data_IF_726802149793
#
_entry.id   IF_726802149793
#
_cell.length_a   1.000
_cell.length_b   1.000
_cell.length_c   1.000
_cell.angle_alpha   90.00
_cell.angle_beta   90.00
_cell.angle_gamma   90.00
#
_symmetry.space_group_name_H-M   'P 1'
#
loop_
_entity.id
_entity.type
_entity.pdbx_description
1 polymer ?
#
# COMPACT_ATOMS: atom_id res chain seq x y z
N UNK A 1 -34.82 -39.02 -43.52
CA UNK A 1 -35.85 -37.06 -43.82
C UNK A 1 -34.82 -35.23 -42.96
N UNK A 2 -33.60 -35.36 -43.80
CA UNK A 2 -33.94 -34.78 -44.90
C UNK A 2 -33.88 -33.03 -45.48
N UNK A 3 -33.39 -32.23 -45.79
CA UNK A 3 -32.22 -32.77 -47.22
C UNK A 3 -31.38 -31.62 -46.85
N UNK A 4 -29.84 -31.52 -47.20
CA UNK A 4 -29.25 -30.41 -48.38
C UNK A 4 -29.42 -30.40 -49.20
N UNK A 5 -29.21 -29.10 -49.91
CA UNK A 5 -28.07 -29.15 -50.55
C UNK A 5 -27.48 -27.48 -50.50
N UNK A 6 -26.43 -27.14 -51.37
CA UNK A 6 -25.25 -28.04 -52.37
C UNK A 6 -23.90 -27.06 -52.02
N UNK A 7 -22.63 -28.11 -52.74
CA UNK A 7 -21.36 -27.51 -52.92
C UNK A 7 -21.36 -26.67 -53.87
N UNK A 8 -20.16 -26.06 -54.45
CA UNK A 8 -18.87 -26.63 -54.79
C UNK A 8 -18.07 -25.17 -54.34
N UNK A 9 -16.51 -25.63 -54.97
CA UNK A 9 -15.26 -26.13 -54.98
C UNK A 9 -14.29 -25.46 -54.93
N UNK A 10 -13.06 -25.86 -54.60
CA UNK A 10 -11.36 -25.84 -55.10
C UNK A 10 -10.99 -24.57 -55.32
N UNK A 11 -9.35 -24.15 -55.05
CA UNK A 11 -8.53 -25.19 -54.75
C UNK A 11 -7.21 -24.92 -54.52
N UNK A 12 -5.90 -25.93 -54.66
CA UNK A 12 -4.53 -25.58 -54.49
C UNK A 12 -4.06 -25.18 -53.21
N UNK A 13 -2.30 -26.07 -52.86
CA UNK A 13 -1.63 -25.85 -51.79
C UNK A 13 -0.49 -24.96 -52.77
N UNK A 14 0.49 -24.51 -51.69
CA UNK A 14 1.76 -24.57 -52.31
C UNK A 14 2.47 -23.72 -50.72
N UNK A 15 3.22 -24.93 -50.77
CA UNK A 15 4.07 -24.66 -49.23
C UNK A 15 5.57 -23.31 -50.06
N UNK A 16 5.39 -22.14 -49.66
CA UNK A 16 6.70 -21.31 -50.34
C UNK A 16 7.43 -20.75 -48.87
N UNK A 17 8.51 -20.96 -47.95
CA UNK A 17 8.89 -20.24 -47.23
C UNK A 17 9.84 -19.38 -48.18
N UNK A 18 9.16 -17.97 -47.68
CA UNK A 18 9.89 -16.66 -47.76
C UNK A 18 9.81 -15.55 -46.97
N UNK A 19 11.11 -15.20 -46.62
CA UNK A 19 11.09 -14.12 -45.34
C UNK A 19 10.50 -13.08 -45.90
N UNK A 20 9.78 -12.44 -44.66
CA UNK A 20 8.94 -11.41 -45.08
C UNK A 20 9.35 -10.19 -43.63
N UNK A 21 10.41 -9.50 -44.14
CA UNK A 21 11.09 -8.89 -43.27
C UNK A 21 9.34 -7.55 -42.99
N UNK A 22 8.84 -7.78 -41.22
CA UNK A 22 8.13 -6.95 -41.03
C UNK A 22 8.68 -5.79 -40.79
N UNK A 23 8.81 -4.62 -42.18
CA UNK A 23 8.99 -3.16 -42.15
C UNK A 23 7.68 -2.72 -41.06
N UNK A 24 8.00 -2.38 -39.94
CA UNK A 24 7.16 -1.16 -38.72
C UNK A 24 7.08 -0.46 -40.21
N UNK A 25 6.13 0.53 -40.36
CA UNK A 25 6.04 1.83 -40.79
C UNK A 25 6.18 2.66 -39.86
N UNK A 26 7.75 2.96 -39.59
CA UNK A 26 8.12 4.53 -38.41
C UNK A 26 7.03 5.83 -39.33
N UNK A 27 5.73 5.65 -39.27
CA UNK A 27 5.17 6.90 -38.99
C UNK A 27 5.40 8.11 -38.30
N UNK A 28 6.24 8.07 -38.08
CA UNK A 28 6.60 9.73 -37.31
C UNK A 28 5.79 10.35 -37.68
N UNK A 29 4.63 10.36 -37.07
CA UNK A 29 3.04 10.92 -36.97
C UNK A 29 4.07 12.35 -35.87
N UNK A 30 4.06 13.46 -36.48
CA UNK A 30 4.01 14.63 -35.75
C UNK A 30 3.19 14.63 -34.71
N UNK A 31 3.56 15.29 -33.61
CA UNK A 31 2.79 15.48 -32.32
C UNK A 31 1.20 16.53 -33.34
N UNK A 32 -0.09 16.38 -33.19
CA UNK A 32 -0.90 17.01 -33.83
C UNK A 32 -0.49 18.47 -33.37
N UNK A 33 -0.58 19.55 -34.19
CA UNK A 33 -0.93 21.00 -33.50
C UNK A 33 -1.63 21.16 -32.54
N UNK A 34 -1.11 21.97 -31.64
CA UNK A 34 -1.81 21.91 -30.44
C UNK A 34 -3.11 23.20 -30.76
N UNK A 35 -4.48 21.93 -30.78
CA UNK A 35 -5.23 23.20 -30.68
C UNK A 35 -5.59 24.11 -29.31
N UNK A 36 -5.79 24.88 -29.54
CA UNK A 36 -5.47 26.13 -28.25
C UNK A 36 -6.47 26.04 -27.05
N UNK A 37 -7.28 24.61 -27.26
CA UNK A 37 -8.25 23.96 -25.83
C UNK A 37 -7.33 23.19 -25.60
N UNK A 38 -6.79 22.30 -25.91
CA UNK A 38 -6.40 20.77 -25.61
C UNK A 38 -5.54 21.11 -23.98
N UNK A 39 -6.08 20.53 -22.87
CA UNK A 39 -5.53 20.25 -21.70
C UNK A 39 -4.18 19.50 -22.04
N UNK A 40 -2.83 19.72 -21.22
CA UNK A 40 -2.18 18.86 -21.56
C UNK A 40 -2.23 17.43 -20.03
N UNK A 41 -1.47 16.43 -20.15
CA UNK A 41 -1.41 15.54 -19.45
C UNK A 41 -1.55 15.62 -18.46
N UNK A 42 -0.68 16.81 -17.69
CA UNK A 42 -0.87 16.97 -16.38
C UNK A 42 -2.33 17.65 -15.81
N UNK A 43 -2.50 18.80 -16.67
CA UNK A 43 -4.05 19.07 -16.28
C UNK A 43 -4.83 18.14 -16.65
N UNK A 44 -4.79 17.27 -17.58
CA UNK A 44 -5.72 15.93 -17.19
C UNK A 44 -5.81 14.90 -16.26
N UNK A 45 -4.55 15.01 -15.77
CA UNK A 45 -4.23 13.92 -14.68
C UNK A 45 -4.99 14.51 -12.68
N UNK A 46 -3.83 15.84 -13.32
CA UNK A 46 -3.95 16.27 -11.41
C UNK A 46 -5.20 17.52 -11.63
N UNK A 47 -5.36 18.10 -12.40
CA UNK A 47 -6.68 19.02 -12.17
C UNK A 47 -7.69 18.48 -11.51
N UNK A 48 -8.42 17.27 -12.19
CA UNK A 48 -9.80 16.26 -11.27
C UNK A 48 -9.63 16.31 -10.05
N UNK A 49 -7.77 16.01 -9.51
CA UNK A 49 -7.51 15.62 -7.90
C UNK A 49 -7.75 17.14 -7.51
N UNK A 50 -7.36 18.58 -7.29
CA UNK A 50 -7.47 19.47 -6.92
C UNK A 50 -9.14 19.80 -6.82
N UNK A 51 -9.92 19.23 -7.06
CA UNK A 51 -11.30 19.25 -7.29
C UNK A 51 -11.79 18.61 -6.09
N UNK A 52 -11.41 17.00 -6.75
CA UNK A 52 -11.81 15.58 -5.57
C UNK A 52 -11.56 15.55 -4.32
N UNK A 53 -10.17 15.93 -4.70
CA UNK A 53 -9.36 15.46 -3.07
C UNK A 53 -9.66 15.92 -2.05
N UNK A 54 -10.15 17.13 -1.96
CA UNK A 54 -10.16 18.63 -1.18
C UNK A 54 -10.49 17.30 0.51
N UNK A 55 -11.11 16.24 0.67
CA UNK A 55 -11.23 15.46 1.77
C UNK A 55 -10.16 15.05 2.36
N UNK A 56 -8.99 14.70 1.34
CA UNK A 56 -8.18 14.33 1.95
C UNK A 56 -7.19 15.29 2.82
N UNK A 57 -7.21 16.09 2.72
CA UNK A 57 -6.70 17.60 4.07
C UNK A 57 -7.04 17.31 5.44
N UNK A 58 -8.14 16.31 5.80
CA UNK A 58 -8.79 15.73 7.12
C UNK A 58 -7.74 14.46 7.46
N UNK A 59 -6.87 14.14 6.83
CA UNK A 59 -6.42 13.25 6.92
C UNK A 59 -4.85 13.17 7.43
N UNK A 60 -4.01 12.53 7.99
CA UNK A 60 -2.65 12.05 8.28
C UNK A 60 -2.04 11.09 6.87
N UNK A 61 -1.58 10.90 6.57
CA UNK A 61 -0.81 9.34 5.67
C UNK A 61 0.15 8.99 6.57
N UNK A 62 0.19 7.72 6.40
CA UNK A 62 1.35 6.78 6.40
C UNK A 62 1.45 5.73 5.67
N UNK A 63 2.28 6.27 4.66
CA UNK A 63 2.43 5.30 3.63
C UNK A 63 3.47 4.35 3.88
N UNK A 64 3.33 2.91 4.30
CA UNK A 64 4.59 2.12 4.36
C UNK A 64 4.88 0.96 2.50
N UNK A 65 6.03 1.15 2.78
CA UNK A 65 7.50 1.13 1.82
C UNK A 65 7.86 -0.30 1.77
N UNK A 66 8.14 -1.15 0.62
CA UNK A 66 8.92 -2.36 0.73
C UNK A 66 10.25 -1.78 0.45
N UNK A 67 11.54 -2.50 0.94
CA UNK A 67 12.79 -2.04 0.26
C UNK A 67 13.43 -3.18 0.04
N UNK A 68 13.02 -4.73 0.12
CA UNK A 68 13.06 -6.14 -0.18
C UNK A 68 13.23 -6.76 -0.81
N UNK A 69 13.22 -8.22 -1.33
CA UNK A 69 13.28 -8.70 -2.29
C UNK A 69 11.90 -10.02 -2.20
N UNK A 70 10.56 -9.14 -1.23
CA UNK A 70 9.13 -9.25 -1.30
C UNK A 70 8.67 -8.73 -2.81
N UNK A 71 9.12 -7.45 -2.79
CA UNK A 71 8.98 -7.11 -4.60
C UNK A 71 10.05 -7.26 -5.44
N UNK A 72 9.50 -7.73 -6.38
CA UNK A 72 10.61 -7.65 -7.56
C UNK A 72 10.85 -6.21 -8.17
N UNK A 73 12.13 -6.02 -9.07
CA UNK A 73 12.44 -4.97 -9.54
C UNK A 73 11.16 -4.28 -10.25
N UNK A 74 10.41 -4.96 -11.17
CA UNK A 74 9.17 -4.03 -11.87
C UNK A 74 8.21 -3.15 -10.67
N UNK A 75 7.88 -4.09 -9.50
CA UNK A 75 7.11 -4.06 -8.72
C UNK A 75 7.53 -2.86 -7.89
N UNK A 76 8.97 -2.44 -7.68
CA UNK A 76 9.64 -1.72 -7.17
C UNK A 76 9.52 -0.60 -7.74
N UNK A 77 10.18 -0.69 -8.53
CA UNK A 77 9.57 0.69 -9.71
C UNK A 77 8.29 1.17 -10.02
N UNK A 78 7.68 0.45 -10.25
CA UNK A 78 6.07 1.24 -9.70
C UNK A 78 5.82 1.59 -7.97
N UNK A 79 6.51 1.33 -7.49
CA UNK A 79 5.81 1.87 -5.88
C UNK A 79 6.20 3.01 -5.80
N UNK A 80 7.63 3.51 -6.80
CA UNK A 80 8.44 4.85 -6.85
C UNK A 80 7.70 6.08 -7.70
N UNK A 81 7.26 5.42 -8.31
CA UNK A 81 6.21 6.00 -9.43
C UNK A 81 5.23 6.09 -9.11
N UNK A 82 4.00 5.96 -8.21
CA UNK A 82 3.13 5.64 -7.30
C UNK A 82 3.37 6.77 -6.19
N UNK A 83 4.81 6.13 -5.69
CA UNK A 83 5.04 7.42 -3.98
C UNK A 83 5.36 9.06 -5.01
N UNK A 84 5.73 9.22 -6.66
CA UNK A 84 5.70 10.35 -6.98
C UNK A 84 4.75 10.78 -7.33
N UNK A 85 3.80 9.74 -7.69
CA UNK A 85 2.49 10.74 -7.87
C UNK A 85 1.72 11.62 -6.77
N UNK A 86 2.10 10.68 -5.60
CA UNK A 86 1.42 11.20 -4.11
C UNK A 86 2.21 11.89 -3.88
N UNK A 87 3.34 12.31 -4.13
CA UNK A 87 4.11 13.60 -3.93
C UNK A 87 3.11 14.79 -4.81
N UNK A 88 3.16 14.36 -5.92
CA UNK A 88 2.23 15.64 -6.78
C UNK A 88 0.44 16.02 -6.14
N UNK A 89 -0.01 14.79 -5.90
CA UNK A 89 -1.53 15.02 -5.22
C UNK A 89 -1.17 15.48 -3.87
N UNK A 90 0.01 15.30 -2.91
CA UNK A 90 -0.19 15.72 -1.42
C UNK A 90 0.50 17.43 -1.73
N UNK A 91 1.16 17.83 -2.56
CA UNK A 91 1.76 19.17 -3.10
C UNK A 91 -0.09 19.82 -3.36
N UNK A 92 -0.67 20.01 -4.14
CA UNK A 92 -1.95 20.27 -4.85
C UNK A 92 -2.86 20.18 -3.25
N UNK A 93 -2.66 19.54 -2.11
CA UNK A 93 -3.83 19.97 -1.00
C UNK A 93 -2.98 20.01 0.17
N UNK A 94 -1.56 20.37 0.03
CA UNK A 94 -0.98 20.22 1.41
C UNK A 94 -0.86 19.22 2.30
N UNK A 95 -0.69 18.08 1.65
CA UNK A 95 -1.13 16.98 2.92
C UNK A 95 0.02 16.38 3.29
N UNK A 96 -0.21 16.11 5.10
CA UNK A 96 1.25 15.22 5.87
C UNK A 96 0.78 14.15 5.73
N UNK A 97 2.35 13.75 4.68
CA UNK A 97 2.84 12.12 4.51
C UNK A 97 3.49 11.59 5.36
N UNK A 98 3.52 10.70 5.73
CA UNK A 98 5.26 9.95 6.51
C UNK A 98 5.46 8.72 5.75
N UNK A 99 6.45 8.80 5.46
CA UNK A 99 7.03 7.03 5.08
C UNK A 99 7.76 6.53 5.97
N UNK A 100 7.30 5.06 5.71
CA UNK A 100 7.79 4.30 6.65
C UNK A 100 8.30 2.95 6.03
N UNK A 101 9.86 2.29 6.39
CA UNK A 101 10.27 1.35 5.48
C UNK A 101 10.81 0.47 7.46
N UNK A 102 10.65 -0.60 7.02
CA UNK A 102 11.32 -2.10 8.53
C UNK A 102 12.30 -1.96 8.09
N UNK A 103 13.45 -1.92 6.95
CA UNK A 103 14.37 -2.08 6.57
C UNK A 103 15.48 -1.59 7.51
N UNK A 104 15.07 -0.15 8.11
CA UNK A 104 16.03 0.96 8.42
C UNK A 104 15.56 1.12 9.78
N UNK A 105 16.70 1.16 10.51
CA UNK A 105 17.00 1.75 12.14
C UNK A 105 17.64 3.21 12.21
N UNK A 106 17.19 4.05 12.97
CA UNK A 106 17.68 5.27 13.54
C UNK A 106 19.12 4.98 14.44
N UNK A 107 19.98 5.81 13.58
CA UNK A 107 21.47 5.90 14.43
C UNK A 107 21.37 6.61 15.39
N UNK A 108 20.21 7.16 15.77
CA UNK A 108 20.60 8.14 17.04
C UNK A 108 19.61 7.27 18.45
N UNK A 109 20.47 6.83 19.57
CA UNK A 109 19.37 5.95 20.77
C UNK A 109 19.67 6.99 21.76
N UNK A 110 19.43 8.50 22.02
CA UNK A 110 19.44 9.30 22.78
C UNK A 110 19.39 8.74 23.98
N UNK A 111 19.40 7.82 24.58
CA UNK A 111 19.00 7.49 25.86
C UNK A 111 19.24 5.70 25.85
N UNK A 112 20.51 5.52 27.03
CA UNK A 112 21.31 4.23 27.26
C UNK A 112 20.07 3.38 27.11
N UNK A 113 18.85 3.04 28.03
CA UNK A 113 17.93 1.95 28.25
C UNK A 113 17.35 1.74 26.99
N UNK A 114 16.69 2.82 25.70
CA UNK A 114 16.52 2.83 24.48
C UNK A 114 17.56 1.71 23.97
N UNK A 115 18.87 2.06 23.90
CA UNK A 115 19.67 1.27 23.14
C UNK A 115 20.30 -0.18 23.92
N UNK A 116 20.28 -0.10 25.27
CA UNK A 116 20.05 -1.85 25.48
C UNK A 116 18.52 -2.78 25.09
N UNK A 117 17.42 -2.14 25.12
CA UNK A 117 16.15 -2.65 24.28
C UNK A 117 16.70 -2.94 22.39
N UNK A 118 17.16 -2.03 22.31
CA UNK A 118 17.65 -2.02 20.75
C UNK A 118 18.37 -3.20 20.60
N UNK A 119 19.10 -3.15 21.20
CA UNK A 119 20.00 -4.30 21.32
C UNK A 119 20.21 -6.00 21.81
N UNK A 120 19.14 -5.78 22.71
CA UNK A 120 18.63 -7.13 22.55
C UNK A 120 17.93 -7.85 21.41
N UNK A 121 17.21 -7.23 21.10
CA UNK A 121 16.27 -7.28 20.24
C UNK A 121 16.87 -7.64 18.77
N UNK A 122 17.99 -6.81 18.74
CA UNK A 122 18.60 -7.54 17.55
C UNK A 122 19.70 -8.59 17.91
N UNK A 123 20.26 -8.94 19.03
CA UNK A 123 20.77 -10.09 19.39
C UNK A 123 19.23 -11.16 19.51
N UNK A 124 18.06 -11.28 19.53
CA UNK A 124 17.52 -12.21 19.42
C UNK A 124 17.27 -12.95 17.96
N UNK A 125 17.26 -12.22 17.03
CA UNK A 125 17.30 -12.06 15.28
C UNK A 125 18.26 -12.46 15.23
N UNK A 126 19.37 -12.01 15.56
CA UNK A 126 20.90 -12.63 15.46
C UNK A 126 20.96 -14.17 15.93
N UNK A 127 20.33 -14.80 16.83
CA UNK A 127 20.46 -16.15 17.65
C UNK A 127 20.04 -16.98 16.14
N UNK A 128 21.07 -17.94 16.61
CA UNK A 128 21.34 -19.04 15.47
C UNK A 128 20.03 -20.55 15.99
N UNK A 129 19.67 -20.67 17.16
CA UNK A 129 18.92 -21.70 17.94
C UNK A 129 17.84 -21.16 19.11
N UNK A 130 16.94 -22.24 18.75
CA UNK A 130 15.91 -21.93 20.03
C UNK A 130 16.43 -21.52 21.75
N UNK A 131 17.53 -22.40 21.93
CA UNK A 131 17.93 -22.32 22.70
C UNK A 131 18.69 -20.89 23.81
N UNK A 132 19.30 -20.38 21.99
CA UNK A 132 19.69 -19.03 22.18
C UNK A 132 19.31 -17.53 22.29
N UNK A 133 17.75 -17.64 21.81
CA UNK A 133 16.90 -17.06 21.55
C UNK A 133 15.96 -17.06 22.88
N UNK A 134 15.74 -18.51 23.41
CA UNK A 134 15.28 -17.82 25.14
C UNK A 134 15.70 -17.52 26.36
N UNK A 135 17.22 -17.98 25.93
CA UNK A 135 18.40 -17.55 26.87
C UNK A 135 18.36 -16.07 27.01
N UNK A 136 18.67 -15.48 25.25
CA UNK A 136 18.55 -13.58 25.09
C UNK A 136 17.34 -13.23 25.99
N UNK A 137 16.23 -13.86 25.86
CA UNK A 137 14.79 -13.43 26.61
C UNK A 137 14.88 -13.41 28.18
N UNK A 138 15.57 -14.45 28.79
CA UNK A 138 15.57 -14.77 29.84
C UNK A 138 16.66 -13.97 30.57
N UNK A 139 17.39 -14.02 30.25
CA UNK A 139 18.79 -12.39 30.45
C UNK A 139 18.19 -11.52 30.53
N UNK A 140 17.16 -11.12 29.96
CA UNK A 140 16.66 -9.37 30.10
C UNK A 140 16.56 -8.94 30.93
N UNK A 141 17.16 -7.68 31.12
CA UNK A 141 17.09 -6.32 32.17
C UNK A 141 15.35 -6.30 32.62
N UNK A 142 15.11 -7.01 34.10
CA UNK A 142 13.54 -6.46 34.02
C UNK A 142 13.11 -4.87 34.26
N UNK A 143 12.52 -4.88 33.68
CA UNK A 143 11.68 -3.90 33.29
C UNK A 143 11.05 -2.81 34.56
N UNK A 144 11.70 -1.94 35.11
CA UNK A 144 11.48 -1.17 36.21
C UNK A 144 10.00 -0.39 36.65
N UNK A 145 9.61 -0.90 36.12
CA UNK A 145 7.80 -1.15 36.21
C UNK A 145 6.85 -2.37 36.05
N UNK A 146 6.50 -3.27 36.87
CA UNK A 146 5.40 -4.03 36.96
C UNK A 146 4.55 -3.56 35.84
N UNK A 147 3.74 -4.25 34.68
CA UNK A 147 3.00 -3.76 33.70
C UNK A 147 1.46 -3.46 34.35
N UNK A 148 1.30 -2.84 34.05
CA UNK A 148 -0.42 -2.92 34.22
C UNK A 148 -1.33 -3.80 34.70
N UNK A 149 -2.53 -4.12 34.39
CA UNK A 149 -3.44 -5.09 34.00
C UNK A 149 -3.99 -4.90 32.60
N UNK A 150 -3.60 -3.61 32.67
CA UNK A 150 -4.41 -3.10 31.31
C UNK A 150 -3.18 -3.47 29.98
N UNK A 151 -2.23 -3.37 30.02
CA UNK A 151 -0.87 -3.18 29.45
C UNK A 151 -0.59 -5.38 28.59
N UNK A 152 -1.99 -5.69 28.33
CA UNK A 152 -1.98 -7.19 27.68
C UNK A 152 -1.66 -6.63 26.50
N UNK A 153 -1.01 -5.84 26.02
CA UNK A 153 -0.86 -5.54 24.40
C UNK A 153 1.07 -5.15 23.80
N UNK A 154 1.73 -5.01 24.89
CA UNK A 154 2.89 -4.48 24.61
C UNK A 154 4.09 -5.51 23.75
N UNK A 155 5.41 -4.72 23.47
CA UNK A 155 5.50 -5.79 22.50
C UNK A 155 6.73 -6.89 23.32
N UNK A 156 6.69 -6.74 24.81
CA UNK A 156 7.35 -7.41 25.71
C UNK A 156 6.43 -8.71 26.02
N UNK A 157 4.96 -8.27 26.01
CA UNK A 157 4.01 -9.48 26.36
C UNK A 157 3.73 -10.35 24.91
N UNK A 158 4.07 -9.96 23.81
CA UNK A 158 3.71 -10.62 22.83
C UNK A 158 4.74 -11.36 22.31
N UNK A 159 6.00 -11.00 22.53
CA UNK A 159 7.46 -12.07 22.58
C UNK A 159 7.58 -12.67 23.63
N UNK A 160 7.05 -12.52 24.96
CA UNK A 160 6.89 -13.34 25.68
C UNK A 160 5.64 -14.98 25.52
N UNK A 161 4.55 -14.36 25.16
CA UNK A 161 3.41 -15.00 24.56
C UNK A 161 4.34 -16.21 23.55
N UNK A 162 4.97 -15.49 22.45
CA UNK A 162 5.73 -17.00 21.28
C UNK A 162 6.49 -17.83 22.24
N UNK A 163 7.62 -16.95 22.85
CA UNK A 163 8.39 -17.62 23.54
C UNK A 163 8.03 -18.72 24.61
N UNK A 164 7.12 -18.55 25.18
CA UNK A 164 6.50 -19.41 26.04
C UNK A 164 5.84 -20.67 25.79
N UNK A 165 5.07 -20.56 24.15
CA UNK A 165 4.37 -21.42 23.38
C UNK A 165 6.06 -22.08 22.78
N UNK A 166 6.51 -21.53 22.41
CA UNK A 166 8.08 -21.95 21.74
C UNK A 166 8.43 -23.07 22.95
N UNK A 167 8.77 -23.06 24.40
CA UNK A 167 9.54 -23.50 25.66
C UNK A 167 8.40 -24.38 25.49
N UNK A 168 7.07 -24.43 25.57
CA UNK A 168 6.28 -26.02 25.59
C UNK A 168 6.27 -27.16 24.49
N UNK A 169 6.25 -26.44 23.44
CA UNK A 169 6.37 -27.09 22.03
C UNK A 169 8.26 -27.84 21.68
N UNK A 170 8.06 -29.49 21.90
CA UNK A 170 9.06 -30.19 22.39
C UNK A 170 9.64 -30.41 20.16
N UNK A 171 8.65 -30.16 19.55
CA UNK A 171 8.72 -30.85 17.81
C UNK A 171 8.99 -29.53 17.08
N UNK A 172 8.91 -28.36 17.40
CA UNK A 172 9.11 -27.03 16.74
C UNK A 172 10.65 -26.93 16.63
N UNK A 173 11.27 -26.85 15.03
CA UNK A 173 12.78 -26.67 15.25
C UNK A 173 12.77 -25.00 15.21
N UNK A 174 14.72 -25.04 15.24
CA UNK A 174 15.00 -23.37 15.01
C UNK A 174 14.12 -22.91 14.27
N UNK A 175 14.18 -23.19 12.89
CA UNK A 175 13.63 -22.42 11.64
C UNK A 175 12.47 -22.16 12.01
N UNK A 176 11.59 -23.01 12.52
CA UNK A 176 9.90 -22.65 12.86
C UNK A 176 10.16 -21.74 14.21
N UNK A 177 10.61 -21.78 15.32
CA UNK A 177 10.82 -20.96 16.43
C UNK A 177 11.09 -19.66 15.54
N UNK A 178 12.14 -19.31 14.78
CA UNK A 178 12.96 -18.37 14.20
C UNK A 178 11.46 -17.78 13.54
N UNK A 179 10.70 -18.38 12.59
CA UNK A 179 9.40 -17.85 11.81
C UNK A 179 8.46 -16.89 12.55
N UNK A 180 8.19 -17.84 13.66
CA UNK A 180 6.72 -17.40 14.83
C UNK A 180 7.82 -16.11 15.63
N UNK A 181 8.66 -16.33 15.79
CA UNK A 181 8.92 -15.41 17.10
C UNK A 181 9.98 -13.68 16.47
N UNK A 182 10.21 -13.91 15.01
CA UNK A 182 11.06 -12.99 14.09
C UNK A 182 9.29 -11.71 13.75
N UNK A 183 8.72 -11.72 13.54
CA UNK A 183 7.79 -11.36 13.26
C UNK A 183 7.38 -9.97 14.62
N UNK A 184 7.40 -10.30 15.54
CA UNK A 184 7.06 -9.29 16.99
C UNK A 184 8.33 -8.91 17.63
N UNK A 185 9.87 -9.55 17.52
CA UNK A 185 10.92 -8.78 17.11
C UNK A 185 10.74 -7.81 16.58
N UNK A 186 10.82 -7.73 15.17
CA UNK A 186 10.83 -6.79 14.14
C UNK A 186 9.63 -5.69 14.54
N UNK A 187 8.73 -6.36 14.70
CA UNK A 187 7.70 -5.27 15.56
C UNK A 187 8.22 -4.50 16.94
N UNK A 188 8.80 -4.93 17.62
CA UNK A 188 9.42 -4.25 19.06
C UNK A 188 10.26 -2.76 18.43
N UNK A 189 11.35 -4.09 17.59
CA UNK A 189 12.64 -2.66 16.73
C UNK A 189 11.44 -1.67 16.05
N UNK A 190 10.38 -1.82 15.49
CA UNK A 190 9.56 -0.30 14.95
C UNK A 190 9.94 0.86 15.48
N UNK A 191 9.92 0.78 16.56
CA UNK A 191 10.19 2.29 17.15
C UNK A 191 11.34 3.03 17.54
N UNK A 192 12.22 2.48 16.76
CA UNK A 192 13.58 2.60 16.53
C UNK A 192 13.82 2.88 14.73
N UNK A 193 12.48 2.73 14.02
CA UNK A 193 12.69 2.57 12.26
C UNK A 193 12.82 3.93 12.26
N UNK A 194 13.12 4.61 11.09
CA UNK A 194 13.87 5.67 10.29
C UNK A 194 12.32 5.88 9.76
N UNK A 195 12.10 7.60 10.45
CA UNK A 195 10.63 7.89 9.29
C UNK A 195 10.75 9.42 8.28
N UNK A 196 10.29 9.57 7.11
CA UNK A 196 10.80 10.12 6.51
C UNK A 196 9.83 11.29 6.38
N UNK A 197 9.55 12.39 6.17
CA UNK A 197 8.31 12.72 4.90
C UNK A 197 8.56 12.61 3.73
N UNK A 198 7.31 12.63 2.98
CA UNK A 198 7.58 12.34 1.28
C UNK A 198 8.56 12.62 0.84
N UNK A 199 8.49 13.86 1.17
CA UNK A 199 9.29 14.42 0.02
C UNK A 199 11.02 14.21 0.47
N UNK A 200 11.30 14.64 1.74
CA UNK A 200 12.43 13.60 2.52
C UNK A 200 12.95 12.34 1.63
N UNK A 201 11.77 11.57 1.68
CA UNK A 201 11.87 10.17 1.34
C UNK A 201 12.57 10.29 -0.17
N UNK A 202 11.29 10.92 -1.34
CA UNK A 202 11.57 11.38 -2.58
C UNK A 202 12.99 11.26 -2.82
N UNK A 203 13.17 12.59 -2.03
CA UNK A 203 14.87 13.36 -2.67
C UNK A 203 15.92 12.47 -2.52
N UNK A 204 16.01 11.69 -1.60
CA UNK A 204 16.82 10.61 -0.88
C UNK A 204 16.49 8.99 -1.37
N UNK A 205 15.39 8.66 -2.29
CA UNK A 205 14.89 7.31 -2.62
C UNK A 205 16.01 6.38 -3.26
N UNK A 206 16.78 6.90 -4.58
CA UNK A 206 17.94 6.21 -4.89
C UNK A 206 18.69 5.62 -3.92
N UNK A 207 19.12 6.43 -3.14
CA UNK A 207 19.94 6.24 -2.07
C UNK A 207 19.42 5.05 -1.12
N UNK A 208 18.50 5.45 -0.60
CA UNK A 208 17.78 4.44 0.66
C UNK A 208 17.31 3.41 -0.50
N UNK A 209 16.86 3.11 -1.71
CA UNK A 209 16.30 1.51 -2.06
C UNK A 209 17.71 1.25 -2.48
N UNK A 210 18.74 1.86 -2.48
CA UNK A 210 20.31 0.73 -3.08
C UNK A 210 20.91 0.66 -1.74
N UNK A 211 20.93 1.50 -0.45
CA UNK A 211 21.67 0.76 0.53
C UNK A 211 21.04 -0.67 1.71
N UNK A 212 22.28 -1.33 1.77
CA UNK A 212 21.90 -2.15 2.57
C UNK A 212 20.74 -1.96 3.81
N UNK A 213 20.06 -3.06 4.42
CA UNK A 213 19.40 -2.56 5.37
C UNK A 213 19.87 -3.06 6.75
N UNK A 214 19.97 -2.27 7.63
CA UNK A 214 20.68 -2.11 8.71
C UNK A 214 19.74 -3.24 9.47
N UNK A 215 18.58 -3.89 9.29
CA UNK A 215 17.58 -4.46 10.20
C UNK A 215 17.38 -5.97 9.14
N UNK A 216 18.34 -6.91 9.81
CA UNK A 216 18.77 -8.17 9.01
C UNK A 216 17.49 -8.85 10.00
N UNK A 217 16.14 -9.24 9.22
CA UNK A 217 14.84 -9.94 9.19
C UNK A 217 14.38 -10.22 8.18
N UNK A 218 13.89 -11.17 7.78
CA UNK A 218 13.18 -11.98 6.54
C UNK A 218 12.20 -10.72 5.87
N UNK A 219 11.79 -10.42 4.46
CA UNK A 219 10.95 -9.40 4.13
C UNK A 219 9.36 -9.73 4.58
N UNK A 220 9.44 -11.70 4.68
CA UNK A 220 7.52 -11.78 4.95
C UNK A 220 7.52 -11.58 6.38
N UNK A 221 8.68 -11.72 7.41
CA UNK A 221 8.45 -11.21 8.86
C UNK A 221 8.34 -9.88 8.96
N UNK A 222 9.19 -8.64 8.45
CA UNK A 222 8.82 -7.71 8.44
C UNK A 222 7.24 -7.15 7.51
N UNK A 223 6.70 -7.51 6.74
CA UNK A 223 5.82 -7.84 6.57
C UNK A 223 4.48 -8.06 7.24
N UNK A 224 4.59 -9.15 8.38
CA UNK A 224 4.05 -9.30 9.59
C UNK A 224 3.85 -8.48 10.71
N UNK A 225 5.39 -8.09 10.81
CA UNK A 225 5.15 -6.98 11.74
C UNK A 225 4.83 -5.52 11.48
N UNK A 226 4.42 -5.02 9.93
CA UNK A 226 3.55 -3.95 9.79
C UNK A 226 2.44 -4.35 9.78
N UNK A 227 1.95 -5.32 9.59
CA UNK A 227 0.26 -5.45 10.05
C UNK A 227 -0.12 -5.64 11.44
N UNK A 228 1.06 -6.26 12.75
CA UNK A 228 0.89 -6.37 13.57
C UNK A 228 0.89 -4.63 14.29
N UNK A 229 1.64 -3.82 14.00
CA UNK A 229 2.19 -2.37 14.31
C UNK A 229 0.55 -2.02 14.07
N UNK A 230 -0.22 -2.11 12.65
CA UNK A 230 -1.02 -1.57 11.99
C UNK A 230 -2.60 -1.97 12.60
N UNK A 231 -2.65 -3.33 13.30
CA UNK A 231 -3.47 -3.63 14.44
C UNK A 231 -3.40 -2.79 15.32
N UNK A 232 -2.60 -2.58 16.02
CA UNK A 232 -2.02 -2.00 17.06
C UNK A 232 -2.61 -0.04 17.15
N UNK A 233 -2.18 0.14 16.00
CA UNK A 233 -2.51 1.87 15.97
C UNK A 233 -3.92 1.80 15.91
N UNK A 234 -4.69 1.08 14.96
CA UNK A 234 -6.07 0.29 14.60
C UNK A 234 -6.79 0.33 15.97
N UNK A 235 -6.57 -0.65 16.77
CA UNK A 235 -6.98 -0.98 18.43
C UNK A 235 -7.11 0.56 18.68
N UNK A 236 -5.90 1.06 19.14
CA UNK A 236 -5.47 2.29 20.02
C UNK A 236 -6.83 3.23 19.63
N UNK A 237 -6.80 4.20 17.99
CA UNK A 237 -7.85 4.49 17.59
C UNK A 237 -9.33 4.26 18.15
N UNK A 238 -9.12 2.75 17.76
CA UNK A 238 -10.84 2.86 17.47
C UNK A 238 -11.42 2.96 19.63
N UNK A 239 -10.23 2.52 20.52
CA UNK A 239 -10.54 2.86 21.83
C UNK A 239 -10.72 4.41 22.68
N UNK A 240 -9.68 5.36 21.86
CA UNK A 240 -9.76 6.16 22.22
C UNK A 240 -10.71 7.39 21.62
N UNK A 241 -11.20 8.30 23.06
CA UNK A 241 -12.53 8.67 23.51
C UNK A 241 -12.56 10.07 22.61
N UNK A 242 -11.69 10.33 21.41
CA UNK A 242 -11.62 11.30 20.55
C UNK A 242 -10.19 12.37 20.67
N UNK A 243 -9.75 13.01 19.99
CA UNK A 243 -8.58 13.69 20.06
C UNK A 243 -7.63 13.96 18.48
N UNK A 244 -7.48 12.89 18.59
CA UNK A 244 -6.47 12.53 17.35
C UNK A 244 -6.66 12.68 15.57
N UNK A 245 -5.95 12.78 14.98
CA UNK A 245 -6.04 13.26 13.48
C UNK A 245 -6.06 12.00 12.85
N UNK A 246 -7.15 11.91 12.21
CA UNK A 246 -7.46 11.04 11.31
C UNK A 246 -6.47 10.26 10.64
N UNK A 247 -6.33 9.35 10.58
CA UNK A 247 -4.87 8.40 9.86
C UNK A 247 -5.55 7.53 8.69
N UNK A 248 -4.62 7.74 7.63
CA UNK A 248 -4.57 6.79 6.74
C UNK A 248 -3.04 5.67 6.30
N UNK A 249 -4.14 4.79 6.54
CA UNK A 249 -1.98 3.75 6.60
C UNK A 249 -2.34 3.15 4.89
N UNK A 250 -1.71 3.44 4.09
CA UNK A 250 -1.51 3.09 2.52
C UNK A 250 -0.03 1.83 3.21
N UNK A 251 -0.61 0.43 2.15
CA UNK A 251 0.32 -0.23 2.64
C UNK A 251 0.97 -0.84 0.91
N UNK A 252 1.75 -0.79 0.05
CA UNK A 252 2.09 -0.83 -0.56
C UNK A 252 2.78 -2.78 -0.30
N UNK A 253 2.32 -4.12 -1.21
CA UNK A 253 2.52 -4.79 -0.52
C UNK A 253 2.44 -6.07 -1.99
N UNK A 254 3.27 -7.26 -2.06
CA UNK A 254 3.22 -7.89 -3.02
C UNK A 254 2.05 -8.53 -3.32
N UNK A 255 1.95 -8.89 -4.60
CA UNK A 255 0.17 -9.52 -4.74
C UNK A 255 -0.18 -10.58 -4.49
N UNK A 256 0.53 -11.72 -3.91
CA UNK A 256 0.50 -13.20 -3.37
C UNK A 256 1.33 -13.12 -2.13
N UNK A 257 1.21 -13.74 -1.18
CA UNK A 257 1.93 -14.42 -0.02
C UNK A 257 1.87 -15.38 0.22
N UNK A 258 2.66 -16.34 1.51
CA UNK A 258 2.76 -17.89 1.98
C UNK A 258 1.66 -17.47 2.80
N UNK A 259 0.36 -18.49 2.48
CA UNK A 259 -0.89 -18.93 3.14
C UNK A 259 -1.06 -18.78 4.51
N UNK A 260 0.42 -19.46 5.26
CA UNK A 260 0.73 -19.24 6.77
C UNK A 260 0.99 -17.96 6.82
N UNK A 261 1.49 -17.00 6.42
CA UNK A 261 1.69 -15.51 6.49
C UNK A 261 0.34 -14.61 6.57
N UNK A 262 -0.89 -15.06 5.24
CA UNK A 262 -1.58 -14.40 5.52
C UNK A 262 -2.90 -14.78 6.50
N UNK A 263 -3.13 -16.25 6.73
CA UNK A 263 -3.20 -16.47 8.26
C UNK A 263 -3.00 -16.10 9.08
N UNK A 264 -1.67 -15.56 9.76
CA UNK A 264 -0.84 -14.69 10.94
C UNK A 264 -1.59 -13.61 11.18
N UNK A 265 -1.78 -12.68 9.46
CA UNK A 265 -2.12 -11.25 9.74
C UNK A 265 -3.38 -11.70 9.78
N UNK A 266 -4.31 -12.14 8.98
CA UNK A 266 -5.90 -12.20 9.44
C UNK A 266 -6.12 -12.74 10.76
N UNK A 267 -5.45 -13.60 11.71
CA UNK A 267 -5.17 -13.90 13.18
C UNK A 267 -5.36 -12.45 13.83
N UNK A 268 -4.24 -11.83 13.65
CA UNK A 268 -3.90 -10.55 14.41
C UNK A 268 -5.24 -9.06 13.92
N UNK A 269 -5.88 -9.52 13.06
CA UNK A 269 -6.31 -8.29 12.34
C UNK A 269 -8.23 -8.76 12.97
N UNK A 270 -8.35 -9.81 12.92
CA UNK A 270 -9.98 -10.36 13.73
C UNK A 270 -9.58 -9.73 15.03
N UNK A 271 -8.82 -9.42 16.28
CA UNK A 271 -8.91 -8.83 16.91
C UNK A 271 -9.49 -7.85 17.04
N UNK A 272 -9.56 -6.89 16.01
CA UNK A 272 -10.06 -5.14 15.46
C UNK A 272 -11.39 -5.67 15.92
N UNK A 273 -12.22 -7.13 15.57
CA UNK A 273 -13.57 -6.99 15.37
C UNK A 273 -14.35 -6.17 16.48
N UNK A 274 -13.81 -6.32 17.49
CA UNK A 274 -15.08 -6.44 18.73
C UNK A 274 -14.93 -5.04 19.63
N UNK A 275 -13.79 -4.12 19.50
CA UNK A 275 -13.60 -2.79 19.06
C UNK A 275 -14.00 -2.08 18.38
N UNK A 276 -14.01 -2.66 17.05
CA UNK A 276 -14.86 -1.88 15.99
C UNK A 276 -16.73 -1.80 16.07
N UNK A 277 -17.03 -3.34 16.47
CA UNK A 277 -18.58 -3.51 16.62
C UNK A 277 -19.07 -2.57 17.77
N UNK A 278 -18.09 -2.26 18.80
CA UNK A 278 -18.46 -1.59 20.05
C UNK A 278 -18.99 -0.06 19.08
N UNK A 279 -17.99 0.60 18.60
CA UNK A 279 -17.61 1.48 17.87
C UNK A 279 -19.04 1.81 17.21
N UNK A 280 -19.29 0.85 16.19
CA UNK A 280 -20.67 0.70 15.47
C UNK A 280 -21.83 1.42 16.52
N UNK A 281 -21.60 0.27 16.87
CA UNK A 281 -22.93 0.67 18.39
C UNK A 281 -23.33 2.06 18.83
N UNK A 282 -22.13 2.52 19.41
CA UNK A 282 -21.96 3.99 20.29
C UNK A 282 -22.27 4.97 18.89
N UNK A 283 -22.67 4.55 17.93
CA UNK A 283 -22.22 5.53 16.55
C UNK A 283 -23.34 5.66 16.08
N UNK A 284 -24.70 5.57 16.64
CA UNK A 284 -25.96 4.87 16.03
C UNK A 284 -26.71 5.64 15.07
N UNK A 285 -26.13 6.98 15.29
CA UNK A 285 -27.16 7.97 14.05
C UNK A 285 -26.23 9.06 13.34
N UNK A 286 -24.77 9.17 13.60
CA UNK A 286 -23.46 9.26 12.66
C UNK A 286 -22.46 8.87 12.11
N UNK A 287 -22.37 8.73 11.08
CA UNK A 287 -20.79 8.87 9.94
C UNK A 287 -19.88 7.74 11.03
N UNK A 288 -18.89 6.78 10.09
CA UNK A 288 -17.69 5.82 10.19
C UNK A 288 -17.14 7.45 10.24
N UNK A 289 -16.82 6.61 11.96
CA UNK A 289 -15.68 7.23 12.82
C UNK A 289 -14.28 7.24 12.32
N UNK A 290 -13.72 7.79 11.17
CA UNK A 290 -12.28 7.61 10.04
C UNK A 290 -11.03 7.86 10.79
N UNK A 291 -11.21 7.28 12.67
CA UNK A 291 -9.88 7.75 13.45
C UNK A 291 -9.09 6.69 12.35
N UNK A 292 -9.06 5.68 12.23
CA UNK A 292 -8.14 4.90 11.46
C UNK A 292 -8.42 4.33 10.20
N UNK A 293 -8.09 4.41 8.91
CA UNK A 293 -8.70 3.77 8.05
C UNK A 293 -6.96 2.80 7.28
N UNK A 294 -7.08 2.09 6.68
CA UNK A 294 -6.22 0.91 5.51
C UNK A 294 -6.23 1.05 4.27
N UNK A 295 -5.56 1.97 3.46
CA UNK A 295 -5.45 1.13 1.84
C UNK A 295 -4.57 0.13 1.61
N UNK A 296 -4.74 -1.40 1.34
CA UNK A 296 -3.96 -1.78 1.02
C UNK A 296 -3.59 -2.15 -0.58
N UNK A 297 -2.50 -1.67 -1.16
CA UNK A 297 -2.41 -1.56 -2.40
C UNK A 297 -1.45 -2.74 -2.90
N UNK A 298 -1.82 -3.79 -3.81
CA UNK A 298 -0.99 -4.68 -4.16
C UNK A 298 -0.40 -4.63 -5.53
N UNK A 299 0.86 -4.88 -5.90
CA UNK A 299 1.22 -4.89 -7.08
C UNK A 299 1.75 -6.03 -7.53
N UNK A 300 0.95 -6.11 -8.63
CA UNK A 300 0.89 -7.38 -9.32
C UNK A 300 1.13 -7.67 -11.25
N UNK A 301 0.91 -8.47 -11.71
CA UNK A 301 1.28 -8.38 -12.87
C UNK A 301 -0.30 -8.79 -13.95
N UNK A 302 -0.53 -8.31 -15.39
CA UNK A 302 -1.76 -9.02 -15.89
C UNK A 302 -2.12 -10.51 -15.81
N UNK A 303 -1.41 -11.54 -15.23
CA UNK A 303 -1.29 -12.57 -15.35
C UNK A 303 -1.39 -13.17 -13.77
N UNK A 304 -1.60 -12.04 -12.57
CA UNK A 304 -1.34 -12.56 -11.09
C UNK A 304 -3.21 -12.38 -10.91
N UNK A 305 -3.50 -13.21 -9.80
CA UNK A 305 -4.82 -13.15 -9.22
C UNK A 305 -5.35 -11.93 -8.88
N UNK A 306 -5.22 -10.99 -9.06
CA UNK A 306 -5.85 -9.55 -8.71
C UNK A 306 -5.41 -8.82 -7.19
N UNK A 307 -4.43 -9.66 -6.49
CA UNK A 307 -4.60 -9.81 -5.18
C UNK A 307 -5.15 -10.13 -3.96
N UNK A 308 -5.98 -10.91 -4.72
CA UNK A 308 -7.37 -12.08 -3.85
C UNK A 308 -7.11 -12.54 -2.67
N UNK A 309 -5.78 -12.47 -2.14
CA UNK A 309 -5.47 -12.79 -0.54
C UNK A 309 -5.55 -11.74 -0.07
N UNK A 310 -5.44 -10.60 -0.43
CA UNK A 310 -5.64 -9.09 0.14
C UNK A 310 -7.16 -8.60 -0.17
N UNK A 311 -7.42 -9.14 -0.67
CA UNK A 311 -9.37 -8.91 -0.71
C UNK A 311 -9.97 -9.65 -0.10
N UNK A 312 -9.41 -10.85 0.82
CA UNK A 312 -10.36 -11.76 1.75
C UNK A 312 -10.12 -10.35 3.13
N UNK A 313 -8.66 -10.11 3.28
CA UNK A 313 -8.22 -8.89 4.25
C UNK A 313 -9.07 -7.65 4.24
N UNK A 314 -9.59 -6.92 3.06
CA UNK A 314 -10.79 -6.21 3.07
C UNK A 314 -12.10 -6.76 3.52
N UNK A 315 -12.67 -8.44 2.85
CA UNK A 315 -13.44 -8.53 3.16
C UNK A 315 -13.59 -9.10 4.69
N UNK A 316 -12.54 -9.27 5.49
CA UNK A 316 -12.73 -9.11 7.06
C UNK A 316 -12.96 -8.45 7.78
N UNK A 317 -13.18 -7.22 6.98
CA UNK A 317 -13.74 -5.45 8.33
C UNK A 317 -15.11 -5.88 8.10
N UNK A 318 -16.10 -7.26 8.04
CA UNK A 318 -17.75 -7.30 8.33
C UNK A 318 -17.66 -7.07 9.85
N UNK A 319 -18.03 -5.32 10.41
CA UNK A 319 -18.74 -5.38 11.79
C UNK A 319 -19.74 -4.57 11.91
N UNK A 320 -19.75 -3.75 10.27
CA UNK A 320 -20.86 -2.80 9.96
C UNK A 320 -20.48 -1.47 9.33
N UNK A 321 -19.05 -1.17 9.19
CA UNK A 321 -17.67 -0.41 9.55
C UNK A 321 -16.34 -0.90 8.76
N UNK A 322 -16.14 -1.00 7.43
CA UNK A 322 -15.03 -1.60 6.53
C UNK A 322 -14.23 -0.49 7.11
N UNK A 323 -13.18 -0.70 7.38
CA UNK A 323 -11.90 0.17 7.51
C UNK A 323 -10.65 -0.41 6.91
N UNK A 324 -10.59 -1.17 6.10
CA UNK A 324 -10.11 -1.62 5.07
C UNK A 324 -10.00 -1.32 3.89
N UNK A 325 -9.98 -1.17 2.89
CA UNK A 325 -10.19 -1.04 0.99
C UNK A 325 -8.70 -1.76 0.30
N UNK A 326 -9.23 -2.65 -0.75
CA UNK A 326 -8.53 -3.07 -1.77
C UNK A 326 -7.84 -2.53 -3.17
N UNK A 327 -7.22 -2.57 -3.60
CA UNK A 327 -6.76 -1.69 -4.82
C UNK A 327 -5.20 -2.60 -5.39
N UNK A 328 -5.77 -3.13 -6.54
CA UNK A 328 -4.85 -4.19 -7.47
C UNK A 328 -4.47 -3.34 -8.42
N UNK A 329 -2.96 -3.11 -8.74
CA UNK A 329 -2.68 -2.57 -9.80
C UNK A 329 -1.09 -3.66 -10.60
N UNK A 330 -1.37 -3.44 -11.87
CA UNK A 330 -1.08 -3.99 -12.36
C UNK A 330 0.78 -2.90 -12.58
N UNK A 331 1.48 -3.52 -12.37
CA UNK A 331 2.98 -3.11 -12.06
C UNK A 331 3.93 -2.45 -13.48
N UNK A 332 3.35 -3.43 -14.49
CA UNK A 332 4.00 -3.39 -15.94
C UNK A 332 2.96 -2.51 -16.47
N UNK A 333 1.41 -1.76 -16.25
CA UNK A 333 0.54 -0.92 -16.45
C UNK A 333 1.26 0.35 -15.63
N UNK A 334 1.35 0.45 -14.71
CA UNK A 334 1.84 1.63 -13.56
C UNK A 334 3.20 1.97 -14.50
N UNK A 335 4.30 1.21 -14.94
CA UNK A 335 5.35 1.61 -15.76
C UNK A 335 5.09 2.05 -17.04
N UNK A 336 4.12 1.09 -17.65
CA UNK A 336 4.31 1.55 -18.86
C UNK A 336 3.40 2.66 -19.31
N UNK A 337 2.40 3.08 -18.71
CA UNK A 337 1.17 4.00 -18.95
C UNK A 337 0.98 5.20 -18.11
N UNK A 338 2.16 5.09 -16.56
CA UNK A 338 1.88 5.73 -15.20
C UNK A 338 0.11 6.02 -14.69
N UNK A 339 0.08 7.14 -13.89
CA UNK A 339 -0.81 7.35 -13.37
C UNK A 339 -1.91 7.91 -14.02
N UNK A 340 -3.03 7.15 -13.45
CA UNK A 340 -4.26 7.53 -13.97
C UNK A 340 -5.37 8.66 -13.17
N UNK A 341 -6.27 9.65 -13.93
CA UNK A 341 -7.25 10.38 -13.26
C UNK A 341 -7.92 10.21 -12.37
N UNK A 342 -8.10 8.72 -12.14
CA UNK A 342 -8.89 8.19 -11.04
C UNK A 342 -8.01 7.33 -10.21
N UNK A 343 -6.71 7.42 -10.29
CA UNK A 343 -6.17 6.40 -8.91
C UNK A 343 -5.70 7.14 -8.15
N UNK A 344 -5.35 8.78 -7.95
CA UNK A 344 -5.19 9.36 -6.31
C UNK A 344 -6.21 9.49 -6.06
N UNK A 345 -7.31 9.16 -5.96
CA UNK A 345 -9.02 8.90 -5.75
C UNK A 345 -9.06 7.67 -4.83
N UNK A 346 -8.71 6.54 -5.73
CA UNK A 346 -8.80 5.63 -4.97
C UNK A 346 -7.81 5.18 -4.18
N UNK A 347 -6.44 5.53 -4.34
CA UNK A 347 -5.37 5.34 -3.43
C UNK A 347 -5.24 5.94 -2.53
N UNK A 348 -5.83 6.98 -2.17
CA UNK A 348 -5.77 8.10 -0.67
C UNK A 348 -7.47 8.08 0.08
N UNK A 349 -8.36 7.74 -1.14
CA UNK A 349 -9.69 8.52 -0.19
C UNK A 349 -10.13 6.93 -0.84
N UNK A 350 -10.09 5.65 -0.95
CA UNK A 350 -10.78 4.40 -1.04
C UNK A 350 -11.40 3.93 0.50
N UNK A 351 -10.67 4.01 1.36
CA UNK A 351 -10.82 3.48 2.34
C UNK A 351 -11.40 4.42 3.05
N UNK A 352 -11.89 5.85 2.44
CA UNK A 352 -12.05 6.79 3.39
C UNK A 352 -13.95 7.64 2.66
N UNK A 353 -14.38 7.06 1.64
CA UNK A 353 -15.46 7.30 1.10
C UNK A 353 -16.10 6.12 0.55
N UNK A 354 -17.40 5.92 0.79
CA UNK A 354 -18.17 4.85 -0.82
C UNK A 354 -18.54 5.58 -1.85
N UNK A 355 -18.25 6.77 -1.87
CA UNK A 355 -18.32 7.00 -3.57
C UNK A 355 -17.02 7.05 -3.91
N UNK A 356 -15.59 7.05 -3.34
CA UNK A 356 -14.47 6.70 -4.03
C UNK A 356 -14.33 5.54 -4.80
N UNK A 357 -15.10 4.60 -3.90
CA UNK A 357 -15.22 2.91 -3.84
C UNK A 357 -16.46 2.40 -4.79
N UNK A 358 -17.31 2.83 -5.13
CA UNK A 358 -18.90 2.58 -5.78
C UNK A 358 -18.32 2.90 -7.02
N UNK A 359 -17.23 3.35 -7.74
CA UNK A 359 -16.69 2.96 -8.67
C UNK A 359 -16.96 1.75 -9.47
N UNK A 360 -17.01 0.36 -8.34
CA UNK A 360 -17.55 -0.80 -8.58
C UNK A 360 -18.72 -0.69 -9.69
N UNK A 361 -19.69 0.05 -9.59
CA UNK A 361 -20.49 -0.43 -10.75
C UNK A 361 -20.88 0.01 -11.90
N UNK A 362 -19.62 0.56 -12.51
CA UNK A 362 -19.30 1.50 -14.45
C UNK A 362 -17.92 0.71 -14.91
N UNK A 363 -18.80 0.48 -16.00
CA UNK A 363 -17.49 -0.16 -17.15
C UNK A 363 -16.55 0.51 -17.46
N UNK A 364 -16.35 1.44 -16.37
CA UNK A 364 -15.07 2.47 -16.11
C UNK A 364 -14.09 2.12 -15.42
N UNK A 365 -13.84 1.95 -14.46
CA UNK A 365 -13.73 1.41 -13.37
C UNK A 365 -11.89 0.73 -12.79
N UNK A 366 -11.31 0.55 -14.21
CA UNK A 366 -9.95 0.07 -14.04
C UNK A 366 -9.11 0.66 -15.29
N UNK A 367 -9.70 1.71 -16.25
CA UNK A 367 -9.10 2.45 -17.28
C UNK A 367 -8.36 3.25 -16.79
N UNK A 368 -9.27 4.12 -16.14
CA UNK A 368 -8.88 6.11 -15.40
C UNK A 368 -7.94 5.33 -13.88
N UNK A 369 -7.49 4.26 -13.88
CA UNK A 369 -6.30 4.19 -12.69
C UNK A 369 -5.21 4.12 -13.52
N UNK A 370 -4.76 4.32 -14.62
CA UNK A 370 -3.35 4.46 -15.85
C UNK A 370 -3.97 5.34 -16.55
N UNK A 371 -2.58 5.64 -16.72
CA UNK A 371 -2.41 7.26 -17.89
C UNK A 371 -2.26 6.71 -19.50
N UNK A 372 -1.94 7.78 -20.40
CA UNK A 372 -2.07 7.18 -21.72
C UNK A 372 -0.64 7.80 -22.06
N UNK A 373 0.40 8.23 -21.48
CA UNK A 373 1.77 8.00 -22.02
C UNK A 373 2.38 7.86 -20.80
N UNK A 374 3.98 7.35 -21.29
CA UNK A 374 5.16 7.24 -20.36
C UNK A 374 5.43 8.15 -19.30
N UNK A 375 5.23 9.44 -19.44
CA UNK A 375 5.79 10.59 -18.75
C UNK A 375 5.08 10.39 -17.69
N UNK A 376 5.85 11.29 -16.43
CA UNK A 376 5.44 11.55 -15.07
C UNK A 376 5.14 13.28 -15.37
N UNK A 377 3.86 13.26 -15.06
CA UNK A 377 3.18 14.57 -14.94
C UNK A 377 3.19 15.42 -13.76
N UNK A 378 3.67 16.31 -13.55
CA UNK A 378 4.19 17.51 -12.74
C UNK A 378 3.16 18.56 -12.52
N UNK A 379 3.11 19.04 -11.06
CA UNK A 379 2.15 20.31 -10.83
C UNK A 379 2.68 21.50 -11.66
N UNK A 380 4.33 21.41 -12.05
CA UNK A 380 4.53 22.49 -12.91
C UNK A 380 4.00 22.25 -14.48
N UNK A 381 3.53 21.74 -14.82
CA UNK A 381 3.24 21.15 -16.29
C UNK A 381 1.56 21.30 -15.93
N UNK A 382 0.93 21.00 -14.94
CA UNK A 382 -0.44 21.69 -14.60
C UNK A 382 -0.48 22.54 -14.69
N UNK A 383 0.63 23.36 -14.31
CA UNK A 383 0.14 25.22 -13.64
C UNK A 383 0.60 26.06 -15.52
N UNK A 384 1.53 25.13 -15.76
CA UNK A 384 2.12 26.01 -17.80
C UNK A 384 1.09 25.67 -18.23
N UNK A 385 -0.16 24.78 -18.17
CA UNK A 385 -1.34 24.61 -18.73
C UNK A 385 -1.68 25.58 -19.51
N UNK A 386 -2.34 25.57 -20.87
CA UNK A 386 -3.15 26.93 -21.29
C UNK A 386 -4.54 26.74 -20.42
N UNK A 387 -5.03 25.88 -19.86
CA UNK A 387 -5.96 25.76 -19.10
C UNK A 387 -6.47 26.12 -17.34
N UNK A 388 -5.02 26.75 -17.04
CA UNK A 388 -4.90 27.62 -15.87
C UNK A 388 -4.25 28.80 -16.09
N UNK A 389 -3.85 29.36 -17.11
CA UNK A 389 -3.91 31.32 -18.12
C UNK A 389 -5.27 31.87 -17.49
N UNK A 390 -5.17 32.71 -16.63
CA UNK A 390 -6.51 33.58 -16.80
C UNK A 390 -6.45 34.30 -18.17
N UNK A 391 -8.10 34.06 -18.68
CA UNK A 391 -8.34 34.27 -19.98
C UNK A 391 -9.33 33.48 -20.47
N UNK A 392 -9.45 31.59 -21.07
CA UNK A 392 -10.00 31.39 -21.29
C UNK A 392 -12.12 31.22 -21.04
N UNK A 393 -12.78 31.43 -21.80
CA UNK A 393 -14.08 31.08 -20.80
C UNK A 393 -13.99 29.64 -20.56
N UNK A 394 -14.77 28.71 -20.31
CA UNK A 394 -14.91 27.64 -19.99
C UNK A 394 -15.72 26.85 -20.98
N UNK A 395 -14.95 26.29 -22.34
CA UNK A 395 -15.34 25.61 -23.26
C UNK A 395 -16.72 24.43 -22.50
N UNK A 396 -17.59 24.44 -23.66
CA UNK A 396 -19.05 23.92 -23.29
C UNK A 396 -18.74 22.09 -22.57
N UNK A 397 -17.80 21.59 -22.76
CA UNK A 397 -17.96 20.22 -22.26
C UNK A 397 -17.90 20.40 -20.72
N UNK A 398 -17.25 21.01 -20.30
CA UNK A 398 -17.13 21.19 -18.36
C UNK A 398 -18.56 21.60 -17.72
N UNK A 399 -19.90 21.74 -18.59
CA UNK A 399 -20.98 21.86 -18.58
C UNK A 399 -22.29 20.99 -17.81
N UNK A 400 -21.75 19.69 -18.34
CA UNK A 400 -23.16 18.28 -18.86
C UNK A 400 -22.88 17.52 -18.07
N UNK A 401 -21.63 17.72 -16.96
CA UNK A 401 -21.72 16.46 -15.58
C UNK A 401 -22.00 17.16 -14.12
N UNK A 402 -22.74 18.59 -14.35
CA UNK A 402 -23.16 19.31 -13.14
C UNK A 402 -24.54 19.37 -12.92
N UNK A 403 -25.45 18.50 -13.44
CA UNK A 403 -27.35 18.35 -13.84
C UNK A 403 -27.37 17.03 -13.72
N UNK A 404 -26.99 15.87 -12.95
CA UNK A 404 -28.04 14.99 -12.61
C UNK A 404 -27.80 14.52 -10.50
N UNK A 405 -28.99 14.31 -10.11
CA UNK A 405 -29.48 14.51 -8.81
C UNK A 405 -29.44 13.25 -8.30
#
# INVERSE_FOLDING_TARGET
MGCNPSRPLNGSQTDVDQNLSTHFPLTVTRPPGYSYNEHNEACRLLRPWAVRGAKSRSFMFVVHVINNSLLDRSQTLAQIRLLSHLQQLAYIHKLQVLVKCLDYLSDTDDDPSAADEKQLYQGMLAARSKTEMIRLWDDRPSAASSPSPEETTTAEHRISAVIDQVRYSRDVGDVDVKHQVEPEIVAALSRFTKSWSLDDFMDAHEKIMGEPPTLHAAGISKLQAQFILQAQVARASLTSDNGATPTVSVSFLPDDVPNVTLINIKKQWKTLCVPLAKRVKESEKSLRQDLYTMQLVSLGSAHSNGGQQWKELDELGQAGMGIIDHLHLDAGQVLLRGPGPLLGQKLLLGPVGPVADRAKARRESETGLYGTGGSQATCEDMDACVCQTQGMAPGVEYVQLSQDA
#
